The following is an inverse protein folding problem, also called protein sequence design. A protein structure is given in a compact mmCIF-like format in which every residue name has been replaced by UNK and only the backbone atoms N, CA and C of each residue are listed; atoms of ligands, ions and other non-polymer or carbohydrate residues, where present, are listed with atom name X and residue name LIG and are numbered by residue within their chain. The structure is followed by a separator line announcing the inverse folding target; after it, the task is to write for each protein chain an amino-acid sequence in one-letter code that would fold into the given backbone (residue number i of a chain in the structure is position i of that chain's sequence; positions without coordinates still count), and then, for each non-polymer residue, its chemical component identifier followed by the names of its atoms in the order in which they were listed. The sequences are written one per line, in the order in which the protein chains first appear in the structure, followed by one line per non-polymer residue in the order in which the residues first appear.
data_IF_524700650025
#
_entry.id   IF_524700650025
#
_cell.length_a   1.000
_cell.length_b   1.000
_cell.length_c   1.000
_cell.angle_alpha   90.00
_cell.angle_beta   90.00
_cell.angle_gamma   90.00
#
_symmetry.space_group_name_H-M   'P 1'
#
loop_
_entity.id
_entity.type
_entity.pdbx_description
1 polymer ?
#
# COMPACT_ATOMS: atom_id res chain seq x y z
N UNK A 1 -55.56 29.00 39.28
CA UNK A 1 -55.31 28.22 38.20
C UNK A 1 -54.06 28.63 37.36
N UNK A 2 -52.65 28.49 38.17
CA UNK A 2 -51.61 27.20 37.49
C UNK A 2 -51.55 27.50 35.83
N UNK A 3 -50.83 27.84 35.13
CA UNK A 3 -50.42 28.03 34.40
C UNK A 3 -48.65 27.82 34.40
N UNK A 4 -47.99 26.70 34.96
CA UNK A 4 -46.36 27.02 34.56
C UNK A 4 -46.01 27.13 33.22
N UNK A 5 -44.65 27.51 33.13
CA UNK A 5 -43.64 27.55 32.17
C UNK A 5 -43.46 26.69 32.04
N UNK A 6 -43.18 26.36 30.85
CA UNK A 6 -42.42 25.04 29.92
C UNK A 6 -40.95 25.82 29.39
N UNK A 7 -39.78 25.70 29.68
CA UNK A 7 -39.12 26.15 29.39
C UNK A 7 -38.35 25.44 28.41
N UNK A 8 -37.33 25.44 27.18
CA UNK A 8 -36.98 25.05 26.12
C UNK A 8 -35.96 24.05 26.28
N UNK A 9 -36.01 23.01 26.44
CA UNK A 9 -34.70 21.99 26.54
C UNK A 9 -33.88 22.73 25.82
N UNK A 10 -32.23 22.54 26.18
CA UNK A 10 -31.47 23.31 25.33
C UNK A 10 -30.83 21.77 24.95
N UNK A 11 -30.39 21.70 23.25
CA UNK A 11 -29.88 21.18 22.42
C UNK A 11 -28.63 20.75 23.40
N UNK A 12 -28.09 20.03 23.10
CA UNK A 12 -26.74 19.74 24.07
C UNK A 12 -25.95 19.23 22.13
N UNK A 13 -24.01 20.61 22.57
CA UNK A 13 -23.49 21.16 21.97
C UNK A 13 -22.90 19.83 21.00
N UNK A 14 -23.35 19.67 19.49
CA UNK A 14 -21.96 18.90 18.96
C UNK A 14 -20.83 19.02 19.45
N UNK A 15 -20.09 18.32 19.44
CA UNK A 15 -18.30 18.32 19.52
C UNK A 15 -17.64 19.53 18.26
N UNK A 16 -17.79 20.78 18.62
CA UNK A 16 -17.11 21.73 17.81
C UNK A 16 -15.31 21.43 18.10
N UNK A 17 -15.64 20.94 16.36
CA UNK A 17 -13.96 20.27 15.72
C UNK A 17 -13.21 21.63 15.85
N UNK A 18 -12.11 21.34 16.76
CA UNK A 18 -11.36 22.68 16.26
C UNK A 18 -10.26 22.67 15.29
N UNK A 19 -10.46 24.15 14.64
CA UNK A 19 -9.40 24.34 13.47
C UNK A 19 -8.43 23.73 13.84
N UNK A 20 -7.38 23.48 14.99
CA UNK A 20 -6.14 22.82 15.00
C UNK A 20 -5.97 21.10 14.57
N UNK A 21 -7.20 21.26 14.55
CA UNK A 21 -7.28 19.20 13.66
C UNK A 21 -7.48 19.29 12.61
N UNK A 22 -8.12 20.22 12.24
CA UNK A 22 -8.02 20.31 10.49
C UNK A 22 -6.78 20.70 9.65
N UNK A 23 -5.56 21.13 10.46
CA UNK A 23 -4.35 21.04 10.00
C UNK A 23 -3.28 20.32 10.77
N UNK A 24 -3.74 18.92 11.22
CA UNK A 24 -3.15 18.08 11.77
C UNK A 24 -1.62 17.14 10.62
N UNK A 25 -0.89 17.44 10.65
CA UNK A 25 -0.22 16.90 9.38
C UNK A 25 -0.15 15.64 9.15
N UNK A 26 -0.41 15.12 7.85
CA UNK A 26 -0.70 13.83 7.58
C UNK A 26 0.65 12.64 8.47
N UNK A 27 -0.19 11.88 8.78
CA UNK A 27 0.81 10.87 9.21
C UNK A 27 2.50 10.35 8.24
N UNK A 28 3.60 10.14 8.70
CA UNK A 28 4.06 10.35 7.72
C UNK A 28 4.07 9.07 7.18
N UNK A 29 4.17 8.58 5.76
CA UNK A 29 4.40 7.58 5.28
C UNK A 29 5.38 6.78 5.47
N UNK A 30 5.12 5.14 5.35
CA UNK A 30 6.12 4.35 5.55
C UNK A 30 7.14 4.23 4.12
N UNK A 31 8.01 3.91 4.89
CA UNK A 31 9.36 4.09 3.55
C UNK A 31 10.57 2.45 4.08
N UNK A 32 10.77 2.48 2.92
CA UNK A 32 11.97 1.32 2.91
C UNK A 32 12.86 2.25 3.28
N UNK A 33 13.98 1.69 4.62
CA UNK A 33 15.58 2.15 4.01
C UNK A 33 16.11 0.98 3.78
N UNK A 34 15.72 -0.05 3.59
CA UNK A 34 16.90 -0.46 2.42
C UNK A 34 16.11 -1.80 1.37
N UNK A 35 16.60 -2.62 0.46
CA UNK A 35 15.83 -3.27 -0.46
C UNK A 35 17.26 -4.46 -0.81
N UNK A 36 16.93 -5.94 -0.45
CA UNK A 36 17.60 -6.55 -1.33
C UNK A 36 16.83 -7.62 -2.10
N UNK A 37 17.18 -7.90 -3.41
CA UNK A 37 16.75 -9.09 -4.11
C UNK A 37 18.39 -10.17 -3.85
N UNK A 38 17.24 -11.47 -3.22
CA UNK A 38 18.10 -12.90 -3.56
C UNK A 38 19.24 -13.00 -4.64
N UNK A 39 19.73 -13.73 -4.49
CA UNK A 39 20.77 -13.71 -5.78
C UNK A 39 20.54 -14.71 -7.11
N UNK A 40 19.34 -14.81 -6.58
CA UNK A 40 18.52 -15.92 -7.73
C UNK A 40 17.20 -14.93 -8.58
N UNK A 41 16.64 -14.10 -7.60
CA UNK A 41 15.82 -13.50 -8.03
C UNK A 41 14.35 -13.65 -7.85
N UNK A 42 14.53 -14.41 -6.97
CA UNK A 42 13.42 -15.50 -6.69
C UNK A 42 12.30 -14.64 -5.47
N UNK A 43 12.91 -13.79 -4.32
CA UNK A 43 12.84 -13.22 -3.76
C UNK A 43 13.26 -11.51 -2.84
N UNK A 44 12.37 -10.49 -2.80
CA UNK A 44 12.71 -9.35 -2.43
C UNK A 44 12.51 -9.05 -0.58
N UNK A 45 13.84 -8.82 0.13
CA UNK A 45 13.56 -8.28 1.47
C UNK A 45 13.65 -6.67 1.45
N UNK A 46 12.53 -6.06 2.68
CA UNK A 46 12.28 -4.50 2.45
C UNK A 46 12.95 -4.49 3.90
N UNK A 47 13.76 -3.61 4.49
CA UNK A 47 13.76 -3.53 5.83
C UNK A 47 13.01 -1.52 5.62
N UNK A 48 12.41 -1.33 6.54
CA UNK A 48 11.43 -0.62 6.89
C UNK A 48 11.53 0.68 8.31
N UNK A 49 11.36 1.79 8.09
CA UNK A 49 12.15 2.88 8.66
C UNK A 49 11.37 2.60 10.08
N UNK A 50 9.90 1.92 10.71
CA UNK A 50 9.99 1.59 11.85
C UNK A 50 10.70 0.30 12.01
N UNK A 51 11.42 -0.28 11.32
CA UNK A 51 12.37 -1.29 12.29
C UNK A 51 11.75 -2.54 11.74
N UNK A 52 10.60 -2.60 11.24
CA UNK A 52 9.90 -4.50 10.99
C UNK A 52 11.33 -4.71 9.27
N UNK A 53 11.28 -5.81 9.65
CA UNK A 53 11.64 -6.67 7.97
C UNK A 53 10.10 -7.46 7.58
N UNK A 54 9.92 -7.13 6.46
CA UNK A 54 9.58 -8.14 5.71
C UNK A 54 9.81 -8.83 3.96
N UNK A 55 9.58 -9.88 3.55
CA UNK A 55 9.82 -10.77 2.46
C UNK A 55 8.42 -10.69 2.01
N UNK A 56 8.89 -10.74 0.12
CA UNK A 56 7.38 -10.94 -0.57
C UNK A 56 8.04 -11.74 -1.74
N UNK A 57 7.96 -13.10 -2.02
CA UNK A 57 8.54 -14.02 -3.58
C UNK A 57 7.98 -12.91 -4.74
N UNK A 58 8.75 -13.30 -5.97
CA UNK A 58 8.50 -12.42 -7.24
C UNK A 58 7.34 -12.91 -7.33
N UNK A 59 7.11 -14.21 -7.54
CA UNK A 59 5.60 -14.74 -7.95
C UNK A 59 4.98 -13.73 -7.19
N UNK A 60 4.74 -13.62 -6.04
CA UNK A 60 3.34 -12.53 -5.08
C UNK A 60 3.71 -10.81 -5.49
N UNK A 61 5.25 -10.07 -5.77
CA UNK A 61 4.96 -9.56 -6.62
C UNK A 61 4.46 -9.30 -8.12
N UNK A 62 4.35 -10.18 -8.77
CA UNK A 62 4.03 -9.92 -10.14
C UNK A 62 2.32 -10.44 -9.80
N UNK A 63 2.08 -11.09 -8.93
CA UNK A 63 0.47 -11.38 -8.78
C UNK A 63 0.02 -10.32 -8.06
N UNK A 64 0.76 -9.04 -7.67
CA UNK A 64 -0.13 -8.03 -7.23
C UNK A 64 0.43 -6.46 -7.75
N UNK A 65 0.92 -6.78 -9.15
CA UNK A 65 1.53 -5.77 -10.00
C UNK A 65 0.23 -5.12 -10.04
N UNK A 66 0.91 -3.38 -9.90
CA UNK A 66 -1.00 -2.72 -9.88
C UNK A 66 -0.48 -1.61 -11.37
N UNK A 67 0.26 -2.30 -12.20
CA UNK A 67 0.34 -1.78 -13.66
C UNK A 67 -1.61 -1.38 -13.76
N UNK A 68 -1.86 -0.69 -15.33
CA UNK A 68 -3.06 -0.23 -16.01
C UNK A 68 -2.81 -2.42 -16.56
N UNK A 69 -2.28 -2.83 -17.20
CA UNK A 69 -2.51 -4.08 -18.00
C UNK A 69 -2.76 -5.40 -17.12
N UNK A 70 -2.99 -5.35 -15.82
CA UNK A 70 -3.43 -6.02 -14.23
C UNK A 70 -4.44 -4.94 -13.29
N UNK A 71 -4.58 -4.42 -13.71
CA UNK A 71 -5.50 -3.61 -12.93
C UNK A 71 -6.11 -2.52 -13.33
N UNK A 72 -7.85 -2.32 -13.52
CA UNK A 72 -8.89 -2.41 -14.13
C UNK A 72 -8.44 -0.59 -13.54
N UNK A 73 -8.14 0.33 -13.82
CA UNK A 73 -7.99 1.80 -13.41
C UNK A 73 -9.02 2.76 -13.39
N UNK A 74 -10.47 1.57 -13.34
CA UNK A 74 -11.95 2.46 -13.33
C UNK A 74 -12.74 2.42 -12.05
N UNK A 75 -12.39 0.48 -11.98
CA UNK A 75 -12.77 -0.48 -10.98
C UNK A 75 -12.41 -0.72 -9.75
N UNK A 76 -10.72 0.23 -10.16
CA UNK A 76 -9.65 -0.67 -9.39
C UNK A 76 -9.52 -2.43 -8.93
N UNK A 77 -10.53 -3.01 -9.84
CA UNK A 77 -10.56 -4.64 -9.79
C UNK A 77 -8.77 -4.98 -10.82
N UNK A 78 -8.34 -6.46 -9.61
CA UNK A 78 -7.40 -7.27 -10.51
C UNK A 78 -7.89 -7.80 -11.63
N UNK A 79 -7.44 -7.48 -13.04
CA UNK A 79 -7.80 -8.51 -14.10
C UNK A 79 -6.86 -9.46 -14.56
N UNK A 80 -5.75 -9.71 -13.68
CA UNK A 80 -4.85 -10.44 -13.92
C UNK A 80 -5.14 -11.49 -12.93
N UNK A 81 -5.08 -12.70 -13.86
CA UNK A 81 -5.50 -14.57 -13.19
C UNK A 81 -4.14 -14.85 -12.03
N UNK A 82 -4.15 -14.95 -10.98
CA UNK A 82 -2.79 -15.30 -10.37
C UNK A 82 -2.48 -16.85 -10.75
N UNK A 83 -3.42 -17.34 -10.90
CA UNK A 83 -2.89 -18.78 -11.46
C UNK A 83 -2.06 -19.09 -13.00
N UNK A 84 -1.76 -17.77 -13.69
CA UNK A 84 -1.04 -17.51 -14.98
C UNK A 84 0.08 -17.48 -14.70
N UNK A 85 0.40 -16.89 -13.07
CA UNK A 85 1.68 -16.57 -12.84
C UNK A 85 2.37 -17.44 -12.56
N UNK A 86 3.74 -17.59 -12.98
CA UNK A 86 4.54 -19.20 -12.89
C UNK A 86 5.03 -19.28 -11.80
N UNK A 87 5.46 -20.15 -11.11
CA UNK A 87 5.62 -20.16 -9.01
C UNK A 87 7.53 -20.26 -9.64
N UNK A 88 7.84 -20.45 -10.43
CA UNK A 88 9.71 -20.53 -10.77
C UNK A 88 9.81 -18.59 -11.26
N UNK A 89 9.11 -17.86 -11.28
CA UNK A 89 8.94 -16.49 -11.88
C UNK A 89 9.93 -15.54 -10.81
N UNK A 90 11.22 -15.20 -11.24
CA UNK A 90 12.35 -14.46 -11.29
C UNK A 90 12.15 -12.82 -11.52
N UNK A 91 12.07 -11.82 -10.51
CA UNK A 91 13.13 -10.51 -11.15
C UNK A 91 14.75 -10.49 -11.41
N UNK A 92 14.53 -9.89 -12.20
CA UNK A 92 15.44 -9.71 -13.18
C UNK A 92 16.32 -8.89 -13.09
N UNK A 93 15.58 -7.40 -13.05
CA UNK A 93 15.86 -6.16 -12.51
C UNK A 93 14.76 -5.59 -11.53
N UNK A 94 16.02 -4.52 -10.19
CA UNK A 94 15.40 -3.66 -9.61
C UNK A 94 15.73 -2.37 -9.42
N UNK A 95 14.75 -1.38 -9.88
CA UNK A 95 15.14 -0.18 -9.78
C UNK A 95 14.07 0.93 -8.91
N UNK A 96 14.64 2.05 -8.32
CA UNK A 96 14.12 3.17 -7.73
C UNK A 96 13.66 3.69 -8.73
N UNK A 97 12.09 4.08 -8.11
CA UNK A 97 11.58 4.99 -9.10
C UNK A 97 11.19 6.03 -7.70
N UNK A 98 12.43 7.10 -7.82
CA UNK A 98 12.15 8.52 -6.95
C UNK A 98 12.60 7.56 -5.43
N UNK A 99 11.70 8.65 -4.10
CA UNK A 99 12.12 8.05 -3.38
C UNK A 99 10.52 7.40 -2.50
N UNK A 100 9.66 7.23 -3.25
CA UNK A 100 8.48 6.39 -2.76
C UNK A 100 8.44 5.19 -3.43
N UNK A 101 8.99 4.34 -4.45
CA UNK A 101 8.68 3.52 -4.85
C UNK A 101 9.74 2.61 -5.68
N UNK A 102 9.30 1.37 -6.11
CA UNK A 102 10.48 0.14 -6.95
C UNK A 102 9.48 -0.38 -8.58
N UNK A 103 10.49 -0.08 -9.26
CA UNK A 103 9.95 -0.91 -10.45
C UNK A 103 11.19 -2.13 -10.58
N UNK A 104 10.43 -3.52 -11.14
CA UNK A 104 11.06 -4.72 -11.22
C UNK A 104 10.57 -5.14 -12.73
N UNK A 105 12.33 -5.70 -13.38
CA UNK A 105 11.63 -6.16 -14.86
C UNK A 105 11.88 -7.72 -14.38
N UNK A 106 10.38 -8.09 -14.63
CA UNK A 106 10.04 -9.90 -14.47
C UNK A 106 10.71 -11.01 -15.34
N UNK A 107 10.72 -11.91 -15.12
CA UNK A 107 10.99 -13.10 -16.23
C UNK A 107 10.06 -13.35 -17.56
N UNK A 108 9.07 -12.71 -16.59
CA UNK A 108 7.82 -13.10 -17.70
C UNK A 108 8.02 -11.39 -19.16
N UNK A 109 9.14 -10.66 -18.84
CA UNK A 109 9.07 -9.56 -19.75
C UNK A 109 8.17 -8.54 -19.15
N UNK A 110 7.40 -8.48 -17.96
CA UNK A 110 6.60 -7.36 -17.69
C UNK A 110 7.47 -6.41 -17.06
N UNK A 111 6.87 -5.58 -17.37
CA UNK A 111 8.03 -4.49 -16.86
C UNK A 111 7.45 -3.01 -16.45
N UNK A 112 6.35 -2.53 -16.48
CA UNK A 112 5.94 -1.47 -16.32
C UNK A 112 4.37 -1.10 -15.27
N UNK A 113 5.14 -2.22 -13.94
CA UNK A 113 4.65 -1.89 -12.75
C UNK A 113 5.44 -1.21 -11.95
N UNK A 114 4.99 0.26 -11.28
CA UNK A 114 5.63 0.88 -9.98
C UNK A 114 4.98 0.50 -9.05
N UNK A 115 5.66 0.05 -8.08
CA UNK A 115 5.60 -0.38 -6.81
C UNK A 115 5.73 0.51 -5.63
N UNK A 116 4.80 1.17 -5.40
CA UNK A 116 4.63 2.10 -4.10
C UNK A 116 4.91 1.50 -3.05
N UNK A 117 5.99 2.34 -1.98
CA UNK A 117 6.22 1.98 -0.18
C UNK A 117 5.01 1.40 0.39
N UNK A 118 3.87 2.27 0.41
CA UNK A 118 2.50 1.68 1.01
C UNK A 118 2.20 0.14 0.52
N UNK A 119 2.40 -0.03 -1.28
CA UNK A 119 1.85 -1.19 -1.66
C UNK A 119 2.67 -2.49 -1.38
N UNK A 120 3.91 -1.84 -1.82
CA UNK A 120 4.99 -2.84 -1.00
C UNK A 120 4.85 -3.54 0.52
N UNK A 121 4.85 -2.35 1.63
CA UNK A 121 4.14 -3.23 2.73
C UNK A 121 2.82 -3.72 2.91
N UNK A 122 2.16 -3.54 2.14
CA UNK A 122 0.54 -4.29 2.16
C UNK A 122 0.96 -5.87 1.65
N UNK A 123 1.97 -6.14 0.44
CA UNK A 123 1.93 -7.17 -0.23
C UNK A 123 2.93 -8.22 0.63
N UNK A 124 3.97 -7.31 1.46
CA UNK A 124 5.10 -8.13 1.92
C UNK A 124 4.80 -8.75 3.51
N UNK A 125 3.60 -8.35 4.27
CA UNK A 125 2.88 -7.95 5.71
C UNK A 125 1.98 -9.06 5.30
N UNK A 126 0.95 -9.43 4.36
CA UNK A 126 0.16 -10.40 4.47
C UNK A 126 0.86 -11.78 4.05
N UNK A 127 1.95 -12.24 4.14
CA UNK A 127 2.40 -13.20 4.11
C UNK A 127 3.46 -13.85 5.68
N UNK A 128 2.54 -13.76 6.36
CA UNK A 128 2.31 -14.14 7.69
C UNK A 128 1.67 -15.68 7.85
#
# INVERSE_FOLDING_TARGET
MVGRGLLPQASEGGPVSNFWDRIKPAPKPVSATDAKLSADGESLTLTWDDGATTTATAQVLRQQCPCAACVDEWTAKRTLDPSQVPANLRVLQMQPVGNYALAFLFSDQHNTGIYPWKHLREITQSQG
#
